data_IF_493980447055
#
_entry.id   IF_493980447055
#
_cell.length_a   1.000
_cell.length_b   1.000
_cell.length_c   1.000
_cell.angle_alpha   90.00
_cell.angle_beta   90.00
_cell.angle_gamma   90.00
#
_symmetry.space_group_name_H-M   'P 1'
#
loop_
_entity.id
_entity.type
_entity.pdbx_description
1 polymer ?
#
# COMPACT_ATOMS: atom_id res chain seq x y z
N UNK A 1 33.41 28.03 -49.35
CA UNK A 1 34.17 27.79 -48.56
C UNK A 1 33.29 27.55 -47.28
N UNK A 2 32.14 26.83 -47.24
CA UNK A 2 31.52 25.80 -46.23
C UNK A 2 31.52 24.88 -46.12
N UNK A 3 32.55 24.36 -47.32
CA UNK A 3 32.46 22.91 -47.21
C UNK A 3 33.85 22.15 -45.59
N UNK A 4 34.79 23.39 -45.65
CA UNK A 4 35.66 22.85 -44.51
C UNK A 4 35.44 22.97 -43.89
N UNK A 5 34.38 24.12 -43.25
CA UNK A 5 34.04 24.31 -42.22
C UNK A 5 32.90 22.85 -41.37
N UNK A 6 32.55 22.80 -42.16
CA UNK A 6 31.23 21.04 -41.87
C UNK A 6 33.04 20.03 -41.62
N UNK A 7 33.88 20.02 -42.47
CA UNK A 7 34.71 18.78 -42.19
C UNK A 7 35.55 18.49 -40.92
N UNK A 8 35.81 19.94 -40.99
CA UNK A 8 36.37 20.20 -39.48
C UNK A 8 35.57 20.11 -38.23
N UNK A 9 34.98 20.49 -38.27
CA UNK A 9 33.61 19.74 -37.19
C UNK A 9 33.22 18.75 -37.06
N UNK A 10 33.14 18.34 -37.97
CA UNK A 10 33.03 16.76 -37.92
C UNK A 10 34.09 16.03 -37.37
N UNK A 11 35.06 16.28 -38.12
CA UNK A 11 36.63 15.39 -37.42
C UNK A 11 36.84 15.74 -36.07
N UNK A 12 36.48 17.02 -36.07
CA UNK A 12 36.66 17.48 -34.49
C UNK A 12 35.38 16.88 -33.33
N UNK A 13 34.38 16.96 -33.69
CA UNK A 13 33.58 16.01 -33.03
C UNK A 13 33.41 14.55 -32.88
N UNK A 14 33.90 13.82 -33.67
CA UNK A 14 34.37 12.36 -34.01
C UNK A 14 35.71 12.09 -33.05
N UNK A 15 36.68 13.27 -33.08
CA UNK A 15 38.15 12.88 -31.85
C UNK A 15 37.41 13.21 -30.41
N UNK A 16 36.36 13.88 -30.26
CA UNK A 16 35.73 14.46 -29.18
C UNK A 16 34.94 13.25 -28.50
N UNK A 17 34.48 12.37 -29.30
CA UNK A 17 34.07 11.32 -28.82
C UNK A 17 34.44 10.10 -28.56
N UNK A 18 35.75 9.95 -29.48
CA UNK A 18 36.74 9.18 -29.05
C UNK A 18 37.50 8.99 -27.89
N UNK A 19 37.67 10.51 -27.68
CA UNK A 19 38.49 10.91 -26.19
C UNK A 19 37.89 11.05 -25.37
N UNK A 20 36.39 10.59 -25.03
CA UNK A 20 35.26 10.78 -24.08
C UNK A 20 35.44 9.46 -24.07
N UNK A 21 35.50 8.25 -24.87
CA UNK A 21 35.02 7.13 -24.95
C UNK A 21 36.35 6.52 -24.26
N UNK A 22 37.71 6.76 -24.62
CA UNK A 22 38.65 6.08 -24.01
C UNK A 22 39.02 6.66 -22.36
N UNK A 23 38.41 7.79 -22.20
CA UNK A 23 38.60 8.71 -21.24
C UNK A 23 37.21 7.69 -20.05
N UNK A 24 35.80 7.68 -20.36
CA UNK A 24 35.08 6.58 -20.10
C UNK A 24 35.65 4.96 -19.54
N UNK A 25 36.25 4.86 -20.56
CA UNK A 25 37.15 2.95 -20.79
C UNK A 25 37.93 3.25 -19.35
N UNK A 26 39.04 3.99 -19.89
CA UNK A 26 39.97 3.97 -18.66
C UNK A 26 39.61 4.41 -17.44
N UNK A 27 38.63 4.96 -17.01
CA UNK A 27 37.85 4.98 -16.18
C UNK A 27 37.22 3.58 -15.66
N UNK A 28 37.30 2.87 -16.12
CA UNK A 28 36.55 1.61 -15.78
C UNK A 28 38.00 0.15 -16.02
N UNK A 29 38.96 0.50 -16.98
CA UNK A 29 40.14 -0.42 -16.65
C UNK A 29 40.62 -0.01 -15.58
N UNK A 30 40.88 1.26 -14.68
CA UNK A 30 41.80 1.17 -13.16
C UNK A 30 40.65 1.23 -12.35
N UNK A 31 39.28 1.64 -12.09
CA UNK A 31 38.55 0.23 -11.52
C UNK A 31 38.26 -0.85 -10.92
N UNK A 32 39.49 -2.16 -11.33
CA UNK A 32 39.15 -3.23 -11.48
C UNK A 32 37.89 -3.93 -10.74
N UNK A 33 37.29 -4.70 -11.04
CA UNK A 33 36.62 -5.77 -9.66
C UNK A 33 35.97 -5.20 -9.04
N UNK A 34 36.03 -3.89 -8.60
CA UNK A 34 35.32 -3.07 -7.06
C UNK A 34 34.24 -2.52 -7.54
N UNK A 35 33.60 -2.41 -8.39
CA UNK A 35 32.18 -1.90 -8.57
C UNK A 35 31.39 -2.54 -7.76
N UNK A 36 30.57 -1.60 -7.03
CA UNK A 36 29.96 -1.71 -6.11
C UNK A 36 28.28 -2.13 -6.97
N UNK A 37 27.63 -1.78 -7.59
CA UNK A 37 26.44 -2.36 -8.31
C UNK A 37 27.09 -2.54 -9.89
N UNK A 38 26.92 -4.00 -10.35
CA UNK A 38 26.89 -4.54 -11.24
C UNK A 38 26.02 -5.14 -11.72
N UNK A 39 26.21 -5.77 -13.41
CA UNK A 39 24.90 -6.82 -14.13
C UNK A 39 23.75 -6.15 -13.62
N UNK A 40 23.79 -4.96 -14.28
CA UNK A 40 22.56 -4.39 -14.00
C UNK A 40 21.30 -4.53 -15.11
N UNK A 41 19.81 -4.68 -15.03
CA UNK A 41 19.80 -5.00 -16.74
C UNK A 41 18.54 -5.04 -16.14
N UNK A 42 17.26 -4.44 -17.07
CA UNK A 42 15.96 -4.52 -17.01
C UNK A 42 15.26 -5.54 -18.47
N UNK A 43 14.56 -6.38 -18.00
CA UNK A 43 13.97 -7.36 -19.05
C UNK A 43 13.46 -6.34 -20.31
N UNK A 44 12.74 -5.58 -20.56
CA UNK A 44 11.97 -5.02 -21.13
C UNK A 44 12.06 -3.27 -21.04
N UNK A 45 12.23 -2.94 -21.93
CA UNK A 45 12.07 -1.02 -21.97
C UNK A 45 10.96 -0.54 -21.87
N UNK A 46 9.63 -1.24 -22.26
CA UNK A 46 8.36 -0.58 -22.15
C UNK A 46 7.22 -1.75 -21.55
N UNK A 47 6.53 -0.85 -21.14
CA UNK A 47 5.54 -1.34 -19.55
C UNK A 47 3.81 -0.88 -19.75
N UNK A 48 3.03 -1.97 -19.73
CA UNK A 48 1.45 -1.29 -20.37
C UNK A 48 1.01 -2.32 -18.92
N UNK A 49 1.11 -1.25 -17.39
CA UNK A 49 0.45 -2.04 -16.60
C UNK A 49 -1.54 -1.59 -16.84
N UNK A 50 -1.69 -2.69 -17.09
CA UNK A 50 -3.48 -2.23 -16.95
C UNK A 50 -3.83 -3.54 -16.68
N UNK A 51 -3.12 -4.48 -16.07
CA UNK A 51 -3.54 -5.85 -15.98
C UNK A 51 -4.32 -6.62 -16.91
N UNK A 52 -4.23 -6.46 -18.25
CA UNK A 52 -4.83 -7.49 -19.32
C UNK A 52 -3.60 -8.93 -19.66
N UNK A 53 -2.47 -9.00 -18.59
CA UNK A 53 -1.54 -10.05 -18.88
C UNK A 53 -0.59 -9.28 -19.61
N UNK A 54 -0.67 -8.72 -20.41
CA UNK A 54 0.58 -8.46 -21.55
C UNK A 54 1.44 -7.31 -20.93
N UNK A 55 2.70 -7.67 -21.12
CA UNK A 55 4.10 -6.54 -20.32
C UNK A 55 3.54 -5.64 -19.78
N UNK A 56 2.48 -6.27 -18.36
CA UNK A 56 2.32 -5.92 -17.15
C UNK A 56 3.71 -5.35 -16.12
N UNK A 57 4.81 -6.54 -16.13
CA UNK A 57 5.73 -6.82 -15.11
C UNK A 57 6.42 -6.79 -16.39
N UNK A 58 7.84 -5.87 -15.47
CA UNK A 58 8.94 -6.21 -16.08
C UNK A 58 9.93 -6.74 -15.05
N UNK A 59 11.32 -7.48 -15.19
CA UNK A 59 12.35 -8.11 -14.24
C UNK A 59 13.25 -7.20 -13.93
N UNK A 60 13.90 -6.18 -12.59
CA UNK A 60 14.75 -5.56 -12.51
C UNK A 60 15.58 -6.59 -11.98
N UNK A 61 16.63 -6.78 -12.31
CA UNK A 61 18.12 -7.41 -11.78
C UNK A 61 19.36 -6.87 -11.59
N UNK A 62 19.83 -7.01 -10.98
CA UNK A 62 21.47 -6.24 -10.12
C UNK A 62 21.83 -7.09 -8.96
N UNK A 63 23.49 -6.87 -9.08
CA UNK A 63 24.18 -7.39 -8.02
C UNK A 63 25.12 -6.47 -7.74
N UNK A 64 25.32 -6.73 -6.18
CA UNK A 64 25.93 -5.95 -5.11
C UNK A 64 27.02 -6.42 -4.70
N UNK A 65 28.01 -5.57 -4.76
CA UNK A 65 29.53 -6.64 -4.48
C UNK A 65 29.70 -6.55 -3.00
N UNK A 66 28.95 -5.42 -1.74
CA UNK A 66 29.32 -5.38 -0.87
C UNK A 66 27.69 -4.84 -0.11
N UNK A 67 27.46 -4.97 1.24
CA UNK A 67 26.37 -4.15 1.94
C UNK A 67 26.10 -2.97 1.63
N UNK A 68 25.20 -2.69 0.92
CA UNK A 68 25.04 -1.27 0.58
C UNK A 68 23.47 -0.87 0.91
N UNK A 69 23.00 0.38 1.01
CA UNK A 69 21.26 0.70 0.89
C UNK A 69 21.14 1.06 -0.68
N UNK A 70 20.49 0.15 -1.38
CA UNK A 70 20.08 0.22 -2.73
C UNK A 70 18.54 0.89 -2.89
N UNK A 71 18.69 2.35 -3.76
CA UNK A 71 17.70 3.11 -4.17
C UNK A 71 17.35 2.11 -5.88
N UNK A 72 15.39 1.95 -5.84
CA UNK A 72 15.46 2.14 -7.39
C UNK A 72 14.14 2.85 -7.39
N UNK A 73 14.77 4.28 -8.33
CA UNK A 73 13.42 5.33 -8.47
C UNK A 73 13.27 5.41 -9.93
N UNK A 74 12.48 6.26 -10.42
CA UNK A 74 12.13 6.14 -11.58
C UNK A 74 11.97 7.83 -11.89
N UNK A 75 12.68 8.73 -12.75
CA UNK A 75 12.82 10.32 -12.50
C UNK A 75 11.89 10.64 -14.57
N UNK A 76 10.94 11.44 -14.33
CA UNK A 76 10.61 11.97 -15.71
C UNK A 76 11.38 13.31 -16.34
N UNK A 77 10.42 13.56 -17.16
CA UNK A 77 11.69 15.15 -18.08
C UNK A 77 11.11 15.93 -16.98
N UNK A 78 10.54 15.93 -16.21
CA UNK A 78 10.27 17.57 -15.59
C UNK A 78 11.23 17.18 -14.13
N UNK A 79 12.04 16.30 -14.01
CA UNK A 79 13.08 15.54 -13.03
C UNK A 79 12.42 15.22 -11.59
N UNK A 80 10.69 14.89 -12.10
CA UNK A 80 10.54 14.25 -10.80
C UNK A 80 10.58 12.93 -9.99
N UNK A 81 10.88 12.65 -9.10
CA UNK A 81 11.64 10.74 -8.92
C UNK A 81 10.38 10.62 -8.16
N UNK A 82 10.31 9.27 -8.57
CA UNK A 82 8.98 8.27 -8.14
C UNK A 82 9.90 6.82 -7.49
N UNK A 83 9.74 6.47 -6.53
CA UNK A 83 10.29 5.05 -5.48
C UNK A 83 9.43 3.98 -5.62
N UNK A 84 10.50 3.12 -6.29
CA UNK A 84 9.74 1.76 -6.06
C UNK A 84 10.40 1.17 -5.22
N UNK A 85 11.93 1.46 -4.71
CA UNK A 85 12.53 0.78 -3.73
C UNK A 85 13.39 2.48 -2.84
N UNK A 86 13.07 2.75 -1.99
CA UNK A 86 13.85 3.42 -1.22
C UNK A 86 15.05 3.01 -0.17
N UNK A 87 16.36 3.32 -0.30
CA UNK A 87 17.30 2.63 0.43
C UNK A 87 17.17 1.56 1.42
N UNK A 88 16.89 0.42 0.48
CA UNK A 88 16.81 -0.89 1.12
C UNK A 88 18.12 -1.35 1.30
N UNK A 89 18.38 -2.12 2.51
CA UNK A 89 19.22 -2.85 2.88
C UNK A 89 19.64 -3.99 2.14
N UNK A 90 21.06 -3.78 1.37
CA UNK A 90 21.09 -5.46 0.77
C UNK A 90 22.78 -5.72 0.81
N UNK A 91 22.96 -7.05 1.28
CA UNK A 91 23.87 -8.05 1.26
C UNK A 91 24.44 -7.65 -0.05
N UNK A 92 25.82 -8.42 -0.02
CA UNK A 92 26.58 -8.65 -0.78
C UNK A 92 25.62 -9.93 -1.76
N UNK A 93 25.26 -10.14 -3.47
CA UNK A 93 24.53 -11.05 -4.16
C UNK A 93 24.25 -10.46 -5.04
N UNK A 94 23.19 -11.63 -6.16
CA UNK A 94 22.46 -11.03 -7.21
C UNK A 94 21.31 -10.83 -6.34
N UNK A 95 20.19 -9.70 -7.02
CA UNK A 95 18.85 -9.67 -6.69
C UNK A 95 18.27 -9.47 -8.13
N UNK A 96 16.74 -9.82 -7.57
CA UNK A 96 15.76 -9.68 -9.24
C UNK A 96 14.94 -9.21 -8.34
N UNK A 97 13.72 -8.72 -8.94
CA UNK A 97 12.15 -7.77 -8.44
C UNK A 97 11.96 -7.84 -9.38
N UNK A 98 10.56 -7.96 -9.50
CA UNK A 98 9.39 -7.66 -10.42
C UNK A 98 9.21 -6.08 -10.32
N UNK A 99 8.79 -5.97 -11.35
CA UNK A 99 8.29 -4.20 -11.01
C UNK A 99 7.02 -4.24 -12.08
N UNK A 100 5.64 -4.12 -11.51
CA UNK A 100 4.70 -3.46 -12.46
C UNK A 100 4.09 -2.08 -12.74
N UNK A 101 5.43 -1.11 -12.39
CA UNK A 101 4.44 0.13 -12.82
C UNK A 101 4.58 0.90 -11.66
N UNK A 102 3.85 0.16 -10.48
CA UNK A 102 3.71 0.95 -8.97
C UNK A 102 4.85 1.64 -8.23
N UNK A 103 4.82 2.56 -7.49
CA UNK A 103 5.72 3.09 -7.17
C UNK A 103 4.96 3.36 -5.95
N UNK A 104 5.67 4.61 -4.85
CA UNK A 104 5.14 4.77 -3.62
C UNK A 104 4.30 5.92 -4.01
N UNK A 105 3.45 6.36 -3.09
CA UNK A 105 2.25 7.21 -3.64
C UNK A 105 2.90 8.84 -3.42
N UNK A 106 1.80 9.27 -5.16
CA UNK A 106 2.19 10.48 -5.50
C UNK A 106 1.07 11.23 -5.74
N UNK A 107 0.72 12.60 -5.66
CA UNK A 107 -0.54 13.26 -6.11
C UNK A 107 0.21 13.80 -7.20
N UNK A 108 -1.25 14.04 -8.39
CA UNK A 108 -0.80 15.10 -9.68
C UNK A 108 -0.79 16.65 -9.05
N UNK A 109 -0.75 17.68 -9.63
CA UNK A 109 -0.74 18.60 -9.04
C UNK A 109 -2.15 19.62 -9.15
N UNK A 110 -3.03 18.91 -9.99
CA UNK A 110 -4.54 19.37 -10.19
C UNK A 110 -5.55 18.49 -9.23
N UNK A 111 -4.45 17.58 -8.96
CA UNK A 111 -5.41 16.52 -8.04
C UNK A 111 -5.90 16.99 -6.30
N UNK A 112 -7.03 16.88 -5.72
CA UNK A 112 -7.51 17.17 -4.39
C UNK A 112 -8.38 15.92 -4.21
N UNK A 113 -7.52 15.13 -3.43
CA UNK A 113 -8.36 13.74 -3.02
C UNK A 113 -8.63 13.70 -1.46
N UNK A 114 -9.78 13.61 -0.96
CA UNK A 114 -10.16 13.15 0.29
C UNK A 114 -9.45 11.84 0.62
N UNK A 115 -8.71 10.99 -0.12
CA UNK A 115 -7.79 9.75 0.34
C UNK A 115 -6.56 9.98 -0.04
N UNK A 116 -5.55 9.38 1.25
CA UNK A 116 -3.85 9.12 1.37
C UNK A 116 -4.02 8.49 0.05
N UNK A 117 -2.99 8.69 -1.07
CA UNK A 117 -2.59 7.66 -2.02
C UNK A 117 -0.94 7.15 -1.28
N UNK A 118 -1.63 5.47 -1.10
CA UNK A 118 0.00 5.14 -0.44
C UNK A 118 0.75 4.21 -1.26
N UNK A 119 0.07 4.01 -2.45
CA UNK A 119 1.28 3.45 -3.75
C UNK A 119 -0.17 4.05 -5.03
N UNK A 120 0.99 4.23 -5.96
CA UNK A 120 0.38 5.19 -7.35
C UNK A 120 1.05 4.04 -8.71
N UNK A 121 0.59 3.78 -9.20
CA UNK A 121 0.99 3.92 -10.74
C UNK A 121 2.07 4.75 -11.50
N UNK A 122 2.82 4.55 -11.97
CA UNK A 122 3.46 5.70 -12.60
C UNK A 122 2.53 6.04 -14.02
N UNK A 123 2.58 7.16 -14.39
CA UNK A 123 1.72 7.97 -15.47
C UNK A 123 1.99 7.55 -16.82
N UNK A 124 1.47 7.58 -17.82
CA UNK A 124 1.84 7.35 -19.28
C UNK A 124 3.34 8.31 -19.34
N UNK A 125 4.50 7.60 -19.99
CA UNK A 125 5.45 8.98 -20.45
C UNK A 125 6.95 7.63 -20.51
N UNK A 126 7.37 8.52 -20.74
CA UNK A 126 8.90 8.56 -20.74
C UNK A 126 9.80 8.81 -19.34
N UNK A 127 10.63 7.54 -19.26
CA UNK A 127 11.40 8.14 -17.89
C UNK A 127 12.26 7.14 -17.98
N UNK A 128 13.38 7.99 -17.19
CA UNK A 128 14.96 7.30 -16.72
C UNK A 128 14.80 6.62 -15.72
N UNK A 129 15.13 5.09 -15.56
CA UNK A 129 15.01 4.45 -14.36
C UNK A 129 16.94 4.81 -13.72
N UNK A 130 17.02 4.52 -12.70
CA UNK A 130 17.76 4.62 -11.53
C UNK A 130 18.12 3.59 -10.87
N UNK A 131 18.59 2.78 -10.82
CA UNK A 131 19.55 2.21 -9.95
C UNK A 131 20.81 2.58 -8.99
N UNK A 132 20.56 3.03 -7.58
CA UNK A 132 21.20 3.53 -7.09
C UNK A 132 21.68 2.86 -6.27
N UNK A 133 23.08 2.33 -5.62
CA UNK A 133 23.70 2.02 -4.51
C UNK A 133 24.66 2.55 -3.48
N UNK A 134 24.66 2.60 -2.37
CA UNK A 134 25.84 3.63 -1.22
C UNK A 134 25.69 2.64 -0.12
N UNK A 135 27.24 2.42 -0.19
CA UNK A 135 27.82 1.72 0.63
C UNK A 135 27.78 2.24 2.00
N UNK A 136 28.50 1.81 2.82
CA UNK A 136 28.20 2.10 4.72
C UNK A 136 29.34 3.52 4.47
N UNK A 137 30.22 3.57 3.91
CA UNK A 137 31.13 4.59 3.69
C UNK A 137 31.07 5.69 2.96
N UNK A 138 30.04 5.79 1.84
CA UNK A 138 29.34 6.88 1.62
C UNK A 138 29.83 6.55 -0.05
N UNK A 139 30.11 5.68 -0.98
CA UNK A 139 30.44 5.46 -2.06
C UNK A 139 29.40 5.48 -2.64
N UNK A 140 29.00 6.18 -3.77
CA UNK A 140 27.41 5.96 -4.29
C UNK A 140 28.23 5.18 -6.04
N UNK A 141 27.76 4.08 -6.33
CA UNK A 141 27.47 3.82 -7.63
C UNK A 141 25.72 3.65 -8.16
N UNK A 142 25.48 4.52 -9.86
CA UNK A 142 24.42 4.36 -10.06
C UNK A 142 24.79 3.89 -11.38
N UNK A 143 23.49 3.37 -12.33
CA UNK A 143 23.36 2.54 -13.32
C UNK A 143 21.91 3.49 -13.49
N UNK A 144 21.37 3.84 -14.80
CA UNK A 144 20.58 4.75 -16.11
C UNK A 144 20.05 3.50 -17.23
N UNK A 145 19.04 3.86 -17.27
CA UNK A 145 18.16 3.71 -18.70
C UNK A 145 17.49 4.55 -18.86
N UNK A 146 16.25 3.95 -19.88
CA UNK A 146 15.48 4.24 -20.39
C UNK A 146 14.16 3.46 -20.12
N UNK A 147 12.71 3.51 -19.64
CA UNK A 147 11.58 2.46 -19.72
C UNK A 147 10.44 3.68 -20.06
N UNK A 148 9.94 3.29 -21.09
CA UNK A 148 8.54 3.91 -21.57
C UNK A 148 7.51 3.01 -21.03
N UNK A 149 6.69 4.10 -20.22
CA UNK A 149 4.73 3.26 -19.45
C UNK A 149 4.00 4.04 -20.57
N UNK A 150 3.38 2.94 -21.49
CA UNK A 150 2.20 3.15 -21.97
C UNK A 150 0.97 2.42 -21.88
N UNK A 151 -0.17 2.79 -22.15
CA UNK A 151 -1.23 1.96 -21.80
C UNK A 151 -1.87 1.71 -20.11
N UNK A 152 -1.21 2.80 -19.37
CA UNK A 152 -1.37 2.30 -17.72
C UNK A 152 -2.43 2.75 -17.17
N UNK A 153 -3.62 1.68 -16.72
CA UNK A 153 -4.76 2.02 -15.73
C UNK A 153 -4.27 3.13 -14.68
N UNK A 154 -4.42 4.24 -15.04
CA UNK A 154 -3.85 5.27 -14.04
C UNK A 154 -4.94 5.44 -13.00
N UNK A 155 -5.84 4.99 -13.03
CA UNK A 155 -7.15 5.66 -12.13
C UNK A 155 -7.36 4.61 -10.84
N UNK A 156 -6.93 5.79 -9.88
CA UNK A 156 -7.40 5.14 -8.20
C UNK A 156 -8.49 4.74 -8.27
N UNK A 157 -8.53 3.79 -7.01
CA UNK A 157 -9.81 2.76 -6.48
C UNK A 157 -10.01 3.87 -5.29
N UNK A 158 -10.84 5.09 -5.75
CA UNK A 158 -10.86 6.13 -4.67
C UNK A 158 -12.04 5.75 -3.71
N UNK A 159 -12.04 6.16 -2.28
CA UNK A 159 -13.03 5.59 -1.59
C UNK A 159 -13.80 7.11 -1.81
N UNK A 160 -14.90 6.90 -1.61
CA UNK A 160 -15.71 8.72 -1.70
C UNK A 160 -17.15 8.68 -0.85
N UNK A 161 -17.47 9.33 0.31
CA UNK A 161 -18.38 9.61 1.07
C UNK A 161 -18.39 8.36 2.14
N UNK A 162 -17.09 9.00 2.87
CA UNK A 162 -16.65 8.03 4.12
C UNK A 162 -17.43 8.21 5.48
N UNK A 163 -18.02 7.70 5.57
CA UNK A 163 -19.29 8.24 6.41
C UNK A 163 -19.41 6.97 7.43
N UNK A 164 -19.53 7.62 8.64
CA UNK A 164 -20.08 6.73 9.75
C UNK A 164 -21.35 7.35 10.63
N UNK A 165 -22.20 6.26 11.12
CA UNK A 165 -23.83 6.76 11.43
C UNK A 165 -23.29 7.39 12.76
N UNK A 166 -22.60 7.42 13.74
CA UNK A 166 -22.40 8.01 15.30
C UNK A 166 -20.92 7.80 15.40
N UNK A 167 -20.01 8.99 16.07
CA UNK A 167 -19.02 8.54 16.45
C UNK A 167 -18.43 8.33 18.00
N UNK A 168 -19.91 7.94 19.27
CA UNK A 168 -19.62 7.47 19.93
C UNK A 168 -20.33 6.13 19.83
N UNK A 169 -19.55 5.00 20.15
CA UNK A 169 -19.95 4.04 20.38
C UNK A 169 -20.17 2.95 21.55
N UNK A 170 -21.28 2.39 21.96
CA UNK A 170 -20.86 1.66 23.23
C UNK A 170 -21.32 0.11 23.17
N UNK A 171 -20.15 -0.73 22.63
CA UNK A 171 -20.81 -2.53 23.01
C UNK A 171 -20.70 -3.10 23.79
N UNK A 172 -21.55 -2.87 24.92
CA UNK A 172 -21.68 -3.23 26.31
C UNK A 172 -22.72 -4.28 26.01
N UNK A 173 -23.56 -4.62 25.12
CA UNK A 173 -24.60 -5.71 24.94
C UNK A 173 -26.06 -5.25 25.69
N UNK A 174 -26.18 -4.02 26.15
CA UNK A 174 -27.64 -3.56 26.72
C UNK A 174 -28.34 -3.16 25.37
N UNK A 175 -28.15 -3.38 24.21
CA UNK A 175 -29.32 -3.15 23.07
C UNK A 175 -28.91 -1.43 22.57
N UNK A 176 -28.15 -0.88 23.35
CA UNK A 176 -28.78 0.89 22.83
C UNK A 176 -27.15 0.95 22.56
N UNK A 177 -26.25 1.76 21.52
CA UNK A 177 -25.64 2.15 21.06
C UNK A 177 -24.09 1.21 20.76
N UNK A 178 -25.07 -0.03 20.76
CA UNK A 178 -24.00 -1.67 20.25
C UNK A 178 -23.81 -1.78 19.32
N UNK A 179 -23.47 -0.79 17.93
CA UNK A 179 -23.39 -1.12 16.76
C UNK A 179 -23.18 0.53 15.75
N UNK A 180 -22.07 0.56 15.37
CA UNK A 180 -21.86 1.34 13.92
C UNK A 180 -22.02 1.05 13.09
N UNK A 181 -23.08 1.98 11.96
CA UNK A 181 -23.15 1.77 10.25
C UNK A 181 -21.56 2.77 9.39
N UNK A 182 -20.62 1.84 9.03
CA UNK A 182 -20.01 2.61 8.20
C UNK A 182 -19.74 2.34 6.82
N UNK A 183 -20.50 3.60 5.85
CA UNK A 183 -21.00 3.66 4.95
C UNK A 183 -19.81 4.53 3.51
N UNK A 184 -19.16 3.64 2.37
CA UNK A 184 -18.57 4.48 0.90
C UNK A 184 -19.15 3.91 -0.26
N UNK A 185 -18.58 5.13 -1.08
CA UNK A 185 -18.63 4.36 -2.34
C UNK A 185 -17.15 3.93 -2.69
N UNK A 186 -17.10 2.60 -3.54
CA UNK A 186 -15.63 2.95 -4.27
C UNK A 186 -15.92 3.31 -6.14
N UNK A 187 -14.97 4.08 -6.37
CA UNK A 187 -15.37 4.94 -7.77
C UNK A 187 -15.08 3.71 -8.68
N UNK A 188 -13.82 2.97 -8.57
CA UNK A 188 -13.73 1.46 -9.19
C UNK A 188 -13.72 0.48 -8.99
N UNK A 189 -13.53 -0.64 -9.54
CA UNK A 189 -13.45 -2.29 -8.70
C UNK A 189 -11.98 -2.31 -7.67
N UNK A 190 -12.02 -2.99 -7.17
CA UNK A 190 -11.12 -2.91 -6.37
C UNK A 190 -10.42 -4.63 -5.97
N UNK A 191 -9.10 -5.08 -6.26
CA UNK A 191 -8.89 -6.53 -5.66
C UNK A 191 -8.94 -6.33 -3.89
N UNK A 192 -8.58 -5.59 -3.34
CA UNK A 192 -8.91 -5.93 -1.55
C UNK A 192 -9.53 -4.47 -1.65
N UNK A 193 -10.11 -4.76 -0.28
CA UNK A 193 -10.71 -4.07 0.43
C UNK A 193 -10.80 -4.11 1.71
N UNK A 194 -10.19 -3.66 3.10
CA UNK A 194 -9.98 -3.42 3.90
C UNK A 194 -10.81 -2.89 5.06
N UNK A 195 -11.61 -2.71 5.58
CA UNK A 195 -12.01 -1.77 6.81
C UNK A 195 -11.56 -2.45 7.71
N UNK A 196 -11.10 -1.36 9.03
CA UNK A 196 -10.53 -1.67 10.34
C UNK A 196 -10.53 -0.93 11.12
N UNK A 197 -10.38 -0.91 12.65
CA UNK A 197 -10.06 -0.42 13.64
C UNK A 197 -8.54 -0.56 14.07
N UNK A 198 -7.92 0.99 14.10
CA UNK A 198 -6.88 1.20 14.65
C UNK A 198 -6.92 1.82 16.37
N UNK A 199 -5.67 1.34 16.75
CA UNK A 199 -5.70 2.12 18.49
C UNK A 199 -4.46 3.25 18.03
N UNK A 200 -4.64 3.56 19.58
CA UNK A 200 -3.55 4.72 19.70
C UNK A 200 -1.77 3.73 19.59
N UNK A 201 -2.01 2.60 19.96
CA UNK A 201 -0.68 1.97 19.58
C UNK A 201 -0.49 1.32 18.33
N UNK A 202 -1.21 1.66 16.91
CA UNK A 202 -1.20 1.00 15.82
C UNK A 202 -1.72 -0.14 15.34
N UNK A 203 -2.71 -0.99 16.09
CA UNK A 203 -3.11 -2.33 16.49
C UNK A 203 -4.38 -2.58 15.33
N UNK A 204 -4.38 -2.92 14.39
CA UNK A 204 -5.34 -3.32 13.41
C UNK A 204 -6.20 -4.28 13.66
N UNK A 205 -7.94 -3.74 13.90
CA UNK A 205 -8.82 -5.08 14.38
C UNK A 205 -9.90 -4.86 12.88
N UNK A 206 -9.87 -5.98 12.29
CA UNK A 206 -10.64 -6.29 11.24
C UNK A 206 -12.25 -5.91 11.64
N UNK A 207 -12.98 -4.95 10.92
CA UNK A 207 -14.37 -4.84 11.00
C UNK A 207 -14.69 -5.43 9.48
N UNK A 208 -15.93 -6.46 9.60
CA UNK A 208 -16.23 -7.42 8.76
C UNK A 208 -17.69 -6.73 8.07
N UNK A 209 -17.50 -6.39 6.87
CA UNK A 209 -18.48 -6.48 5.83
C UNK A 209 -19.98 -7.10 6.02
N UNK A 210 -21.07 -6.37 5.84
CA UNK A 210 -22.32 -7.30 6.05
C UNK A 210 -22.22 -8.11 5.26
N UNK A 211 -22.89 -9.30 5.58
CA UNK A 211 -23.45 -10.40 4.39
C UNK A 211 -24.33 -9.88 3.38
N UNK A 212 -23.88 -9.77 2.02
CA UNK A 212 -24.51 -9.95 1.03
C UNK A 212 -23.90 -8.42 0.38
N UNK A 213 -22.79 -7.72 0.98
CA UNK A 213 -22.45 -6.66 0.57
C UNK A 213 -21.39 -6.79 -0.34
N UNK A 214 -20.90 -7.67 -0.63
CA UNK A 214 -20.22 -8.11 -1.56
C UNK A 214 -21.07 -8.92 -2.54
N UNK A 215 -21.28 -8.93 -3.86
CA UNK A 215 -21.84 -9.66 -5.35
C UNK A 215 -21.33 -11.41 -4.34
N UNK A 216 -22.71 -12.10 -4.36
CA UNK A 216 -21.70 -13.45 -4.17
C UNK A 216 -21.14 -14.25 -4.85
N UNK A 217 -19.96 -14.73 -4.84
CA UNK A 217 -18.92 -15.11 -5.54
C UNK A 217 -19.86 -16.58 -5.84
N UNK A 218 -20.18 -16.97 -7.30
CA UNK A 218 -21.23 -17.89 -7.82
C UNK A 218 -19.47 -19.01 -7.98
N UNK A 219 -19.55 -20.35 -7.79
CA UNK A 219 -18.91 -21.39 -8.14
C UNK A 219 -18.73 -21.00 -9.11
N UNK A 220 -18.75 -20.83 -10.70
CA UNK A 220 -19.04 -20.42 -11.90
C UNK A 220 -18.22 -19.42 -12.03
N UNK A 221 -18.29 -18.09 -11.09
CA UNK A 221 -17.35 -17.09 -11.56
C UNK A 221 -15.70 -17.15 -11.45
N UNK A 222 -15.13 -16.95 -12.44
CA UNK A 222 -14.35 -16.70 -13.03
C UNK A 222 -13.04 -16.10 -11.71
N UNK A 223 -11.95 -16.96 -11.74
CA UNK A 223 -10.64 -16.91 -10.62
C UNK A 223 -10.59 -15.21 -10.92
N UNK A 224 -10.34 -14.42 -11.41
CA UNK A 224 -10.29 -13.22 -12.04
C UNK A 224 -11.36 -12.03 -11.87
N UNK A 225 -12.34 -12.36 -11.57
CA UNK A 225 -13.35 -11.31 -11.28
C UNK A 225 -13.14 -10.46 -9.81
N UNK A 226 -13.09 -9.04 -10.01
CA UNK A 226 -12.21 -8.11 -9.00
C UNK A 226 -13.26 -8.42 -7.53
N UNK A 227 -12.94 -8.85 -6.46
CA UNK A 227 -13.48 -9.03 -5.27
C UNK A 227 -14.42 -8.06 -4.79
N UNK A 228 -13.98 -6.88 -4.94
CA UNK A 228 -14.93 -5.60 -4.77
C UNK A 228 -15.17 -4.72 -5.89
N UNK A 229 -16.38 -4.51 -6.16
CA UNK A 229 -16.89 -4.04 -7.10
C UNK A 229 -17.05 -2.58 -7.04
N UNK A 230 -17.32 -1.83 -8.22
CA UNK A 230 -17.26 -0.22 -7.92
C UNK A 230 -18.75 -0.06 -7.86
N UNK A 231 -19.13 1.45 -6.63
CA UNK A 231 -19.90 1.23 -5.85
C UNK A 231 -20.54 1.53 -4.38
N UNK A 232 -21.90 1.07 -4.01
CA UNK A 232 -21.42 1.22 -2.15
C UNK A 232 -21.39 -0.03 -1.80
N UNK A 233 -20.18 0.45 -0.63
CA UNK A 233 -20.35 -0.90 0.74
C UNK A 233 -20.79 -0.38 2.46
N UNK A 234 -21.26 -1.28 2.91
CA UNK A 234 -21.47 -1.03 3.98
C UNK A 234 -21.51 -1.95 5.07
N UNK A 235 -20.82 -1.81 6.04
CA UNK A 235 -20.37 -2.32 7.08
C UNK A 235 -20.99 -1.76 8.45
N UNK A 236 -21.63 -3.03 9.48
CA UNK A 236 -22.29 -2.81 10.26
C UNK A 236 -21.35 -3.49 11.70
N UNK A 237 -20.69 -3.02 12.45
CA UNK A 237 -19.58 -3.12 13.45
C UNK A 237 -20.40 -3.01 15.00
N UNK A 238 -19.82 -4.50 15.36
CA UNK A 238 -20.43 -4.27 16.62
C UNK A 238 -19.86 -4.76 17.85
N UNK A 239 -18.23 -4.65 17.98
CA UNK A 239 -17.10 -4.25 19.14
C UNK A 239 -16.72 -6.00 18.71
N UNK A 240 -16.53 -6.95 17.83
CA UNK A 240 -16.49 -8.15 17.33
C UNK A 240 -17.59 -9.28 18.69
N UNK A 241 -18.56 -8.72 18.79
CA UNK A 241 -19.57 -9.11 20.17
C UNK A 241 -20.02 -10.56 19.13
N UNK A 242 -20.53 -10.22 17.99
CA UNK A 242 -21.54 -11.62 17.15
C UNK A 242 -20.53 -12.17 16.81
N UNK A 243 -19.16 -12.19 16.80
CA UNK A 243 -17.93 -13.30 16.41
C UNK A 243 -17.53 -13.65 18.18
N UNK A 244 -18.09 -13.68 19.29
CA UNK A 244 -17.95 -13.80 20.45
C UNK A 244 -16.33 -13.49 20.89
N UNK A 245 -15.85 -12.24 20.27
CA UNK A 245 -14.68 -11.15 20.75
C UNK A 245 -15.26 -10.65 22.18
N UNK A 246 -14.09 -10.26 22.82
CA UNK A 246 -13.92 -9.45 23.89
C UNK A 246 -14.20 -7.87 23.28
N UNK A 247 -14.88 -6.99 23.43
CA UNK A 247 -15.14 -5.77 22.37
C UNK A 247 -13.61 -4.98 23.23
N UNK A 248 -13.57 -4.00 22.00
CA UNK A 248 -12.61 -2.83 22.46
C UNK A 248 -12.48 -2.38 23.89
N UNK A 249 -11.18 -1.77 24.77
CA UNK A 249 -11.07 -1.53 25.81
C UNK A 249 -11.91 0.17 25.27
N UNK A 250 -12.38 0.95 26.15
CA UNK A 250 -12.62 2.32 26.06
C UNK A 250 -11.52 3.52 25.75
N UNK A 251 -11.71 4.29 24.58
CA UNK A 251 -10.61 5.02 23.93
C UNK A 251 -10.98 5.40 22.89
N UNK A 252 -10.06 6.30 22.13
CA UNK A 252 -10.61 6.61 20.79
C UNK A 252 -9.69 5.94 19.87
N UNK A 253 -10.43 5.97 18.68
CA UNK A 253 -9.41 5.01 17.78
C UNK A 253 -9.98 5.38 16.02
N UNK A 254 -9.27 5.13 15.23
CA UNK A 254 -9.32 5.35 13.85
C UNK A 254 -10.42 3.87 13.20
N UNK A 255 -10.81 4.61 12.57
CA UNK A 255 -12.01 3.18 10.87
C UNK A 255 -11.08 3.77 10.49
N UNK A 256 -10.34 2.81 9.65
CA UNK A 256 -9.79 3.27 8.38
C UNK A 256 -10.45 2.24 7.09
N UNK A 257 -9.97 2.57 6.09
CA UNK A 257 -10.70 1.79 4.82
C UNK A 257 -9.49 2.11 3.82
N UNK A 258 -9.53 0.94 3.41
CA UNK A 258 -7.97 0.67 2.43
C UNK A 258 -8.42 0.21 1.31
N UNK A 259 -8.57 0.39 0.04
CA UNK A 259 -8.71 0.24 -1.49
C UNK A 259 -7.56 -0.13 -1.71
N UNK A 260 -7.47 -1.76 -2.67
CA UNK A 260 -6.26 -1.85 -3.81
C UNK A 260 -6.69 -2.36 -5.16
N UNK A 261 -6.39 -2.17 -6.46
CA UNK A 261 -6.86 -2.61 -7.63
C UNK A 261 -5.96 -3.72 -7.53
N UNK A 262 -6.29 -4.52 -9.28
CA UNK A 262 -5.57 -5.59 -9.57
C UNK A 262 -3.92 -4.75 -10.36
N UNK A 263 -3.71 -3.45 -10.47
CA UNK A 263 -2.78 -3.09 -10.72
C UNK A 263 -1.63 -2.74 -9.47
N UNK A 264 -2.21 -2.66 -8.27
CA UNK A 264 -1.71 -2.60 -7.02
C UNK A 264 -1.70 -1.09 -6.92
N UNK A 265 -2.76 -0.24 -6.96
CA UNK A 265 -2.75 1.04 -7.06
C UNK A 265 -3.12 0.86 -5.26
N UNK A 266 -2.89 2.25 -4.72
CA UNK A 266 -3.81 1.74 -3.25
C UNK A 266 -4.58 2.99 -2.14
N UNK A 267 -4.78 3.29 -2.05
CA UNK A 267 -5.69 4.39 -1.22
C UNK A 267 -5.97 4.21 0.28
N UNK A 268 -5.94 5.12 0.89
CA UNK A 268 -6.30 4.93 2.46
C UNK A 268 -7.07 6.32 2.65
N UNK A 269 -8.16 5.94 3.80
CA UNK A 269 -9.00 6.80 3.80
C UNK A 269 -9.73 6.46 5.27
N UNK A 270 -10.08 7.64 6.12
CA UNK A 270 -10.46 7.15 8.01
C UNK A 270 -10.68 7.85 8.27
N UNK A 271 -11.78 7.49 9.87
CA UNK A 271 -11.85 8.87 10.68
C UNK A 271 -12.29 8.33 12.16
N UNK A 272 -12.27 9.11 13.22
CA UNK A 272 -12.61 8.79 14.50
C UNK A 272 -13.84 8.23 14.81
N UNK A 273 -13.66 7.09 15.83
CA UNK A 273 -14.75 6.52 16.49
C UNK A 273 -13.68 6.51 17.85
N UNK A 274 -14.97 6.89 18.96
CA UNK A 274 -14.88 6.74 20.13
C UNK A 274 -15.82 5.25 21.13
N UNK A 275 -14.94 4.94 21.31
CA UNK A 275 -15.55 3.42 22.26
C UNK A 275 -15.74 4.19 23.69
N UNK A 276 -16.97 3.70 24.23
CA UNK A 276 -17.36 3.83 25.88
C UNK A 276 -17.89 3.01 26.01
N UNK A 277 -17.51 2.37 27.29
CA UNK A 277 -18.61 1.17 27.96
C UNK A 277 -18.30 0.36 27.66
N UNK A 278 -17.31 -0.17 26.67
CA UNK A 278 -16.24 -1.26 25.60
C UNK A 278 -15.60 -2.04 26.58
N UNK A 279 -15.23 -3.54 26.48
CA UNK A 279 -14.90 -4.80 27.28
C UNK A 279 -16.13 -5.46 27.80
N UNK A 280 -15.89 -6.19 28.78
CA UNK A 280 -16.30 -6.89 29.38
C UNK A 280 -17.11 -6.55 30.61
N UNK A 281 -18.39 -6.55 30.85
CA UNK A 281 -18.55 -5.53 31.92
C UNK A 281 -18.46 -6.29 33.38
N UNK A 282 -17.46 -5.54 34.26
CA UNK A 282 -17.73 -6.17 35.65
C UNK A 282 -18.78 -5.86 36.13
N UNK A 283 -19.84 -6.61 35.98
CA UNK A 283 -21.04 -6.50 37.14
C UNK A 283 -20.43 -7.33 38.50
N UNK A 284 -19.82 -7.13 39.55
CA UNK A 284 -20.08 -7.37 40.39
C UNK A 284 -21.15 -7.58 41.18
N UNK A 285 -22.39 -8.61 41.07
CA UNK A 285 -23.24 -8.95 42.26
C UNK A 285 -22.73 -8.78 43.65
N UNK A 286 -22.93 -8.02 44.69
CA UNK A 286 -22.02 -8.30 45.60
C UNK A 286 -23.35 -8.85 46.15
N UNK A 287 -22.72 -10.17 46.90
CA UNK A 287 -23.38 -11.04 47.85
C UNK A 287 -24.29 -10.34 48.68
N UNK A 288 -25.57 -10.58 49.20
CA UNK A 288 -25.99 -10.06 50.36
C UNK A 288 -25.33 -10.13 51.61
N UNK A 289 -25.18 -9.34 52.03
CA UNK A 289 -24.77 -8.90 53.60
C UNK A 289 -25.93 -10.07 54.43
N UNK A 290 -25.17 -11.02 54.62
CA UNK A 290 -26.29 -11.74 55.22
C UNK A 290 -27.31 -11.83 56.22
N UNK A 291 -28.17 -11.94 55.45
CA UNK A 291 -29.88 -11.66 55.77
C UNK A 291 -30.41 -12.77 56.23
N UNK A 292 -31.31 -13.26 57.56
CA UNK A 292 -31.86 -14.27 57.72
C UNK A 292 -32.28 -15.29 56.28
N UNK A 293 -31.67 -16.36 56.75
CA UNK A 293 -32.10 -17.60 55.99
C UNK A 293 -33.62 -17.66 56.47
N UNK A 294 -34.53 -18.10 55.07
CA UNK A 294 -35.71 -18.26 55.00
C UNK A 294 -36.06 -19.55 55.75
N UNK A 295 -36.83 -18.71 57.14
CA UNK A 295 -37.67 -20.16 57.96
C UNK A 295 -38.57 -20.56 57.21
N UNK A 296 -38.73 -21.65 56.84
CA UNK A 296 -39.97 -22.74 56.82
C UNK A 296 -41.01 -23.15 58.39
N UNK A 297 -41.83 -22.71 58.52
CA UNK A 297 -42.50 -23.23 59.54
C UNK A 297 -43.74 -23.65 59.26
N UNK A 298 -43.39 -25.73 59.56
CA UNK A 298 -44.23 -26.64 59.05
C UNK A 298 -45.32 -26.71 60.29
N UNK A 299 -46.18 -25.85 60.02
CA UNK A 299 -47.11 -26.52 61.05
C UNK A 299 -48.06 -27.46 60.66
N UNK A 300 -47.47 -28.28 61.76
CA UNK A 300 -47.99 -29.90 61.62
C UNK A 300 -49.03 -29.75 62.51
N UNK A 301 -50.13 -29.83 61.86
CA UNK A 301 -51.93 -29.90 62.97
C UNK A 301 -51.98 -31.61 62.51
N UNK A 302 -51.95 -32.28 63.88
CA UNK A 302 -52.37 -33.60 64.51
C UNK A 302 -53.44 -33.61 65.49
N UNK A 303 -54.48 -34.01 64.45
CA UNK A 303 -55.43 -34.60 65.40
C UNK A 303 -56.77 -35.11 64.32
#
# INVERSE_FOLDING_TARGET
MTRSLQQILLASSLAIILVVAIVLASTRLVRGDSSLLRNVSLSETTLSPNADGENDVLSIAYEISRVAQVSIYFENASGNRFYFRDSKTRGTGKYKVLFSGIVDGYTLPDEQLDNEVEARLLQNGDYTWIIEAVDKDGVTEQQTGNLQISEADADLPLIIGFEQDRDIFTPNRDGIDDRVKIQFDLKKDAEKLRVFLVDAEGVEREIQALPGARPPRTADDPADEPNFVAGRHVYDYEGGVDLNATPPDDGTYEIVAVAEDAEGQRVRTGSSLTIELGGVPRAEIPAPVSGDTIQFSLSGEDA
#
